data_IF_623821954106
#
_entry.id   IF_623821954106
#
_cell.length_a   1.000
_cell.length_b   1.000
_cell.length_c   1.000
_cell.angle_alpha   90.00
_cell.angle_beta   90.00
_cell.angle_gamma   90.00
#
_symmetry.space_group_name_H-M   'P 1'
#
loop_
_entity.id
_entity.type
_entity.pdbx_description
1 polymer ?
#
# COMPACT_ATOMS: atom_id res chain seq x y z
N UNK A 1 -7.00 -7.94 38.11
CA UNK A 1 -7.17 -7.62 36.65
C UNK A 1 -5.69 -8.31 35.96
N UNK A 2 -5.91 -9.68 35.33
CA UNK A 2 -4.01 -9.83 34.91
C UNK A 2 -4.40 -8.84 33.51
N UNK A 3 -2.97 -8.03 33.62
CA UNK A 3 -3.15 -7.29 32.03
C UNK A 3 -3.06 -8.35 31.23
N UNK A 4 -3.52 -8.79 30.34
CA UNK A 4 -3.56 -9.73 29.08
C UNK A 4 -1.89 -8.91 28.19
N UNK A 5 -0.91 -9.67 28.41
CA UNK A 5 0.06 -8.92 27.68
C UNK A 5 -0.52 -9.71 25.89
N UNK A 6 -0.52 -8.31 25.00
CA UNK A 6 -0.25 -8.60 23.56
C UNK A 6 0.84 -9.11 23.63
N UNK A 7 0.74 -10.37 23.20
CA UNK A 7 1.96 -11.29 22.46
C UNK A 7 2.10 -11.03 20.94
N UNK A 8 2.86 -10.21 20.49
CA UNK A 8 2.75 -10.19 18.98
C UNK A 8 4.15 -11.55 18.86
N UNK A 9 3.53 -12.21 17.62
CA UNK A 9 4.46 -13.42 16.72
C UNK A 9 4.46 -12.84 15.08
N UNK A 10 5.25 -13.36 14.24
CA UNK A 10 5.28 -14.06 13.46
C UNK A 10 4.89 -15.25 12.84
N UNK A 11 4.13 -15.32 12.76
CA UNK A 11 3.61 -16.45 12.15
C UNK A 11 3.49 -16.61 10.48
N UNK A 12 4.27 -17.96 9.92
CA UNK A 12 3.75 -18.55 8.62
C UNK A 12 2.46 -18.55 8.12
N UNK A 13 2.11 -18.32 7.46
CA UNK A 13 0.30 -18.48 7.05
C UNK A 13 0.40 -19.44 5.46
N UNK A 14 1.22 -19.56 4.94
CA UNK A 14 1.50 -20.25 3.43
C UNK A 14 2.42 -19.86 3.12
N UNK A 15 3.03 -20.75 2.14
CA UNK A 15 3.89 -21.21 1.20
C UNK A 15 3.72 -21.74 0.14
N UNK A 16 4.07 -21.10 -1.39
CA UNK A 16 4.13 -21.92 -2.79
C UNK A 16 5.35 -21.46 -3.21
N UNK A 17 5.78 -22.77 -4.92
CA UNK A 17 6.46 -22.15 -5.75
C UNK A 17 5.98 -20.52 -6.13
N UNK A 18 6.84 -19.80 -7.00
CA UNK A 18 6.89 -18.51 -7.34
C UNK A 18 5.66 -19.03 -8.74
N UNK A 19 4.17 -18.37 -8.85
CA UNK A 19 3.70 -19.04 -10.00
C UNK A 19 3.99 -19.04 -11.61
N UNK A 20 5.03 -18.04 -11.82
CA UNK A 20 5.56 -18.21 -13.35
C UNK A 20 6.69 -19.00 -13.32
N UNK A 21 6.18 -20.10 -13.71
CA UNK A 21 7.20 -21.56 -13.73
C UNK A 21 7.74 -21.41 -15.32
N UNK A 22 9.16 -21.98 -15.40
CA UNK A 22 10.11 -22.20 -16.72
C UNK A 22 10.63 -21.36 -17.07
N UNK A 23 12.01 -21.33 -18.20
CA UNK A 23 12.80 -20.40 -18.99
C UNK A 23 11.80 -20.15 -20.00
N UNK A 24 12.13 -18.74 -20.38
CA UNK A 24 11.66 -18.17 -21.51
C UNK A 24 10.09 -17.81 -21.28
N UNK A 25 9.85 -17.26 -20.27
CA UNK A 25 8.75 -16.48 -19.89
C UNK A 25 8.47 -15.25 -20.15
N UNK A 26 8.23 -14.91 -21.79
CA UNK A 26 7.05 -14.09 -22.03
C UNK A 26 5.79 -14.35 -21.12
N UNK A 27 5.56 -14.36 -19.95
CA UNK A 27 4.41 -14.62 -19.06
C UNK A 27 3.39 -13.57 -18.90
N UNK A 28 2.58 -13.81 -19.49
CA UNK A 28 1.00 -12.85 -18.96
C UNK A 28 1.34 -12.99 -17.11
N UNK A 29 0.82 -11.99 -16.32
CA UNK A 29 0.93 -11.91 -15.08
C UNK A 29 -0.09 -13.02 -14.51
N UNK A 30 0.62 -13.57 -13.33
CA UNK A 30 -0.22 -14.92 -12.69
C UNK A 30 -1.05 -14.30 -11.55
N UNK A 31 -2.13 -14.77 -10.94
CA UNK A 31 -3.08 -14.69 -9.84
C UNK A 31 -2.78 -15.83 -9.18
N UNK A 32 -2.52 -15.64 -7.75
CA UNK A 32 -3.19 -16.67 -6.73
C UNK A 32 -3.56 -16.36 -5.81
N UNK A 33 -5.04 -16.68 -5.62
CA UNK A 33 -6.03 -16.51 -4.32
C UNK A 33 -5.70 -17.45 -3.26
N UNK A 34 -5.05 -16.69 -2.06
CA UNK A 34 -4.87 -17.24 -0.95
C UNK A 34 -5.78 -16.82 0.04
N UNK A 35 -6.76 -17.75 0.72
CA UNK A 35 -7.93 -18.05 1.82
C UNK A 35 -7.37 -17.55 3.32
N UNK A 36 -7.06 -16.60 3.74
CA UNK A 36 -6.59 -16.35 5.18
C UNK A 36 -6.88 -17.05 6.29
N UNK A 37 -8.54 -16.97 6.36
CA UNK A 37 -9.10 -17.59 7.28
C UNK A 37 -8.86 -18.69 7.44
N UNK A 38 -8.52 -20.11 6.89
CA UNK A 38 -7.63 -21.31 6.64
C UNK A 38 -6.47 -21.35 7.64
N UNK A 39 -6.17 -20.54 7.91
CA UNK A 39 -4.49 -20.37 8.31
C UNK A 39 -4.62 -19.61 9.50
N UNK A 40 -5.56 -17.97 9.97
CA UNK A 40 -5.34 -17.85 10.83
C UNK A 40 -6.71 -17.14 11.33
N UNK A 41 -7.57 -17.72 11.81
CA UNK A 41 -8.81 -17.76 12.21
C UNK A 41 -9.26 -16.97 13.65
N UNK A 42 -8.16 -16.95 14.73
CA UNK A 42 -8.16 -16.58 15.97
C UNK A 42 -7.45 -14.93 16.10
N UNK A 43 -6.39 -14.81 14.64
CA UNK A 43 -5.81 -13.87 14.91
C UNK A 43 -6.06 -12.21 14.53
N UNK A 44 -5.10 -11.45 14.94
CA UNK A 44 -5.48 -9.70 14.83
C UNK A 44 -4.43 -9.91 14.08
N UNK A 45 -4.37 -9.29 12.77
CA UNK A 45 -3.10 -9.19 11.87
C UNK A 45 -2.75 -7.49 12.33
N UNK A 46 -1.70 -7.34 12.24
CA UNK A 46 -0.83 -5.74 12.70
C UNK A 46 -0.38 -5.71 11.24
N UNK A 47 0.40 -6.59 10.49
CA UNK A 47 0.99 -6.46 9.54
C UNK A 47 0.66 -8.08 8.79
N UNK A 48 0.76 -7.87 7.49
CA UNK A 48 1.06 -9.30 6.84
C UNK A 48 2.43 -8.89 5.72
N UNK A 49 3.34 -9.96 5.60
CA UNK A 49 4.20 -10.14 4.52
C UNK A 49 4.44 -10.76 3.92
N UNK A 50 4.13 -10.83 2.75
CA UNK A 50 4.44 -11.64 0.92
C UNK A 50 6.29 -11.32 1.17
N UNK A 51 6.97 -12.68 1.08
CA UNK A 51 8.30 -12.86 1.09
C UNK A 51 8.50 -13.23 -0.36
N UNK A 52 9.33 -12.69 -1.19
CA UNK A 52 9.62 -13.67 -2.51
C UNK A 52 10.84 -13.67 -2.31
N UNK A 53 11.61 -15.21 -2.39
CA UNK A 53 13.02 -15.42 -1.93
C UNK A 53 13.37 -16.74 -2.74
N UNK A 54 14.68 -16.80 -3.18
CA UNK A 54 15.08 -17.99 -3.92
C UNK A 54 16.20 -16.91 -5.05
N UNK A 55 16.38 -18.38 -6.27
CA UNK A 55 17.06 -17.73 -7.22
C UNK A 55 16.88 -17.34 -8.62
N UNK A 56 17.33 -16.32 -8.99
CA UNK A 56 17.05 -16.22 -10.26
C UNK A 56 18.25 -16.35 -11.48
N UNK A 57 17.93 -17.53 -12.32
CA UNK A 57 18.80 -17.58 -13.65
C UNK A 57 18.51 -16.94 -14.76
N UNK A 58 19.49 -16.20 -14.80
CA UNK A 58 19.61 -15.04 -15.99
C UNK A 58 20.55 -15.33 -17.10
N UNK A 59 19.89 -16.05 -18.57
CA UNK A 59 20.63 -16.30 -19.77
C UNK A 59 20.67 -15.06 -20.93
N UNK A 60 21.50 -15.32 -21.55
CA UNK A 60 21.42 -14.38 -22.95
C UNK A 60 22.47 -13.28 -23.02
N UNK A 61 23.12 -12.50 -24.15
CA UNK A 61 24.03 -11.41 -23.62
C UNK A 61 23.63 -10.04 -23.92
N UNK A 62 22.25 -9.91 -23.82
CA UNK A 62 21.79 -8.75 -23.72
C UNK A 62 21.10 -7.92 -22.59
N UNK A 63 21.01 -6.94 -22.27
CA UNK A 63 20.10 -6.28 -21.12
C UNK A 63 18.79 -5.50 -21.43
N UNK A 64 18.32 -5.79 -20.67
CA UNK A 64 17.17 -4.55 -20.91
C UNK A 64 17.32 -3.21 -19.65
N UNK A 65 16.53 -2.44 -19.93
CA UNK A 65 16.48 -0.97 -19.24
C UNK A 65 15.44 -1.07 -18.12
N UNK A 66 15.65 -0.98 -17.34
CA UNK A 66 14.91 -1.07 -15.91
C UNK A 66 13.39 -0.16 -15.90
N UNK A 67 12.70 -0.66 -15.76
CA UNK A 67 11.38 -0.01 -15.78
C UNK A 67 11.12 0.98 -14.79
N UNK A 68 11.24 1.02 -13.62
CA UNK A 68 11.46 1.46 -12.45
C UNK A 68 12.78 1.29 -11.84
N UNK A 69 12.51 2.38 -10.31
CA UNK A 69 13.55 2.85 -9.63
C UNK A 69 14.31 1.28 -8.51
N UNK A 70 12.87 0.91 -8.20
CA UNK A 70 13.21 -0.24 -7.63
C UNK A 70 12.56 -1.66 -8.24
N UNK A 71 13.50 -2.38 -8.54
CA UNK A 71 13.05 -3.19 -9.63
C UNK A 71 12.38 -4.42 -9.36
N UNK A 72 12.30 -4.67 -8.33
CA UNK A 72 11.64 -5.84 -7.49
C UNK A 72 10.07 -5.45 -7.20
N UNK A 73 9.67 -4.42 -7.51
CA UNK A 73 8.11 -3.95 -7.50
C UNK A 73 7.42 -4.85 -9.01
N UNK A 74 8.22 -4.71 -10.12
CA UNK A 74 7.99 -5.85 -10.87
C UNK A 74 7.02 -7.00 -11.11
N UNK A 75 7.84 -8.13 -9.79
CA UNK A 75 7.75 -8.72 -9.96
C UNK A 75 6.29 -9.21 -8.36
N UNK A 76 5.52 -8.57 -8.04
CA UNK A 76 4.28 -7.93 -7.44
C UNK A 76 3.75 -7.29 -7.94
N UNK A 77 2.60 -7.45 -9.13
CA UNK A 77 2.35 -6.43 -10.02
C UNK A 77 1.02 -5.42 -9.05
N UNK A 78 0.35 -6.84 -8.45
CA UNK A 78 -0.69 -6.02 -7.63
C UNK A 78 -1.40 -7.37 -6.20
N UNK A 79 -1.75 -6.56 -5.63
CA UNK A 79 -2.41 -6.62 -4.16
C UNK A 79 -3.80 -6.72 -3.93
N UNK A 80 -4.75 -7.61 -4.05
CA UNK A 80 -6.18 -7.41 -2.80
C UNK A 80 -6.13 -8.09 -2.66
N UNK A 81 -6.88 -7.50 -0.99
CA UNK A 81 -7.25 -8.18 -0.33
C UNK A 81 -9.03 -8.18 0.41
N UNK A 82 -9.62 -9.21 -0.30
CA UNK A 82 -11.58 -8.81 -0.17
C UNK A 82 -11.47 -9.65 1.20
N UNK A 83 -12.47 -9.07 1.67
CA UNK A 83 -13.39 -9.58 3.11
C UNK A 83 -14.83 -10.19 2.60
N UNK A 84 -15.67 -11.23 3.59
CA UNK A 84 -16.59 -11.83 3.50
C UNK A 84 -17.65 -11.80 4.68
N UNK A 85 -18.86 -11.58 5.19
CA UNK A 85 -19.15 -10.14 4.92
C UNK A 85 -18.16 -9.17 4.74
N UNK A 86 -18.84 -8.09 3.67
CA UNK A 86 -17.87 -6.54 3.53
C UNK A 86 -18.58 -5.96 4.79
N UNK A 87 -18.60 -6.33 6.34
CA UNK A 87 -18.95 -5.56 7.46
C UNK A 87 -18.90 -3.81 7.16
N UNK A 88 -18.11 -3.31 6.42
CA UNK A 88 -18.33 -1.81 6.14
C UNK A 88 -18.16 -1.31 4.27
N UNK A 89 -18.29 -2.04 3.46
CA UNK A 89 -18.43 -2.17 2.26
C UNK A 89 -16.95 -2.07 1.81
N UNK A 90 -16.07 -1.93 2.61
CA UNK A 90 -14.21 -1.33 2.16
C UNK A 90 -13.74 -2.88 2.26
N UNK A 91 -12.87 -2.71 0.92
CA UNK A 91 -11.68 -3.54 0.33
C UNK A 91 -10.23 -3.74 1.50
N UNK A 92 -9.75 -4.27 2.50
CA UNK A 92 -8.66 -3.83 3.43
C UNK A 92 -7.70 -3.34 2.16
N UNK A 93 -7.41 -4.08 1.33
CA UNK A 93 -6.09 -4.06 0.29
C UNK A 93 -6.91 -3.65 -1.14
N UNK A 94 -7.08 -2.36 -1.57
CA UNK A 94 -7.47 -2.59 -2.89
C UNK A 94 -6.88 -2.45 -4.33
N UNK A 95 -6.30 -3.28 -5.20
CA UNK A 95 -5.27 -3.03 -6.08
C UNK A 95 -3.94 -2.41 -6.35
N UNK A 96 -3.47 -2.21 -4.93
CA UNK A 96 -2.06 -1.93 -4.27
C UNK A 96 -0.75 -2.57 -4.71
N UNK A 97 -0.44 -2.11 -5.99
CA UNK A 97 0.45 -2.59 -6.40
C UNK A 97 2.00 -2.47 -5.02
N UNK A 98 3.40 -3.02 -5.75
CA UNK A 98 4.18 -3.79 -4.73
C UNK A 98 5.45 -2.01 -4.52
N UNK A 99 4.68 -1.45 -5.67
CA UNK A 99 4.98 0.08 -5.60
C UNK A 99 4.58 1.15 -4.78
N UNK A 100 3.26 0.96 -4.91
CA UNK A 100 2.77 1.93 -4.11
C UNK A 100 2.84 1.33 -2.46
N UNK A 101 2.93 0.03 -2.71
CA UNK A 101 3.37 -0.88 -1.42
C UNK A 101 4.37 -0.20 -0.62
N UNK A 102 5.68 0.33 -1.43
CA UNK A 102 6.65 0.67 -0.71
C UNK A 102 6.61 1.86 -0.48
N UNK A 103 5.93 3.29 -1.09
CA UNK A 103 5.91 4.53 -0.84
C UNK A 103 5.00 4.57 0.66
N UNK A 104 4.00 3.56 0.28
CA UNK A 104 3.35 3.58 1.51
C UNK A 104 3.92 3.64 3.33
N UNK A 105 4.93 2.11 2.62
CA UNK A 105 5.57 1.46 4.01
C UNK A 105 6.52 3.38 4.57
N UNK A 106 6.60 3.86 3.62
CA UNK A 106 7.32 4.91 3.83
C UNK A 106 6.93 6.02 4.28
N UNK A 107 5.95 6.76 4.23
CA UNK A 107 4.83 6.70 5.40
C UNK A 107 4.64 6.77 6.66
N UNK A 108 4.24 5.19 6.97
CA UNK A 108 3.71 4.72 8.00
C UNK A 108 5.18 4.42 9.01
N UNK A 109 6.19 4.07 8.34
CA UNK A 109 7.54 3.68 9.00
C UNK A 109 8.53 5.06 8.90
N UNK A 110 8.26 5.68 7.95
CA UNK A 110 9.27 6.84 7.97
C UNK A 110 10.54 6.83 7.30
N UNK A 111 10.47 5.43 6.97
CA UNK A 111 11.62 4.85 5.98
C UNK A 111 11.22 4.62 4.61
N UNK A 112 12.40 4.50 3.74
CA UNK A 112 12.04 3.68 2.25
C UNK A 112 12.98 2.52 2.76
N UNK A 113 11.90 1.20 2.97
CA UNK A 113 12.08 -0.14 2.49
C UNK A 113 13.48 -0.06 1.09
N UNK A 114 14.88 -0.39 1.26
CA UNK A 114 15.61 -0.53 -0.20
C UNK A 114 15.40 -1.85 -0.62
N UNK A 115 15.02 -2.07 -1.90
CA UNK A 115 14.68 -3.08 -2.29
C UNK A 115 16.10 -3.31 -3.03
N UNK A 116 16.81 -4.94 -3.38
CA UNK A 116 17.97 -4.98 -3.50
C UNK A 116 17.75 -4.99 -5.38
N UNK A 117 18.51 -3.98 -6.15
CA UNK A 117 18.18 -4.12 -7.84
C UNK A 117 18.81 -5.54 -7.76
N UNK A 118 17.62 -6.20 -8.83
CA UNK A 118 18.17 -7.01 -9.97
C UNK A 118 18.42 -6.61 -11.23
N UNK A 119 20.05 -7.40 -11.48
CA UNK A 119 20.34 -6.76 -13.09
C UNK A 119 20.19 -7.20 -13.66
N UNK A 120 19.29 -7.37 -15.21
CA UNK A 120 19.36 -8.54 -16.39
C UNK A 120 20.55 -8.15 -16.68
N UNK A 121 21.55 -8.78 -16.10
CA UNK A 121 22.86 -9.54 -16.94
C UNK A 121 22.64 -10.74 -16.60
N UNK A 122 23.36 -11.76 -17.49
CA UNK A 122 23.57 -13.48 -17.72
C UNK A 122 24.51 -13.62 -16.23
N UNK A 123 24.26 -14.58 -15.34
CA UNK A 123 24.31 -15.04 -13.67
C UNK A 123 23.09 -15.66 -13.07
N UNK A 124 23.34 -16.01 -11.94
CA UNK A 124 22.20 -15.94 -11.05
C UNK A 124 22.36 -15.50 -9.81
N UNK A 125 21.26 -14.61 -10.02
CA UNK A 125 21.14 -14.02 -8.55
C UNK A 125 20.27 -14.40 -7.43
N UNK A 126 20.68 -14.16 -6.44
CA UNK A 126 20.00 -14.62 -5.20
C UNK A 126 19.00 -12.99 -4.62
N UNK A 127 17.95 -13.43 -4.77
CA UNK A 127 16.81 -12.50 -4.24
C UNK A 127 16.16 -12.77 -2.57
N UNK A 128 15.77 -11.71 -2.37
CA UNK A 128 14.93 -11.98 -0.64
C UNK A 128 14.60 -10.55 -0.59
N UNK A 129 12.96 -10.57 -1.01
CA UNK A 129 12.43 -9.32 -1.04
C UNK A 129 11.27 -9.37 0.13
N UNK A 130 10.67 -8.61 0.78
CA UNK A 130 9.55 -8.29 1.66
C UNK A 130 8.29 -7.40 0.95
N UNK A 131 7.49 -7.76 0.98
CA UNK A 131 6.15 -6.90 0.72
C UNK A 131 5.02 -6.81 2.20
N UNK A 132 5.13 -5.70 2.49
CA UNK A 132 5.02 -5.49 3.92
C UNK A 132 3.41 -4.49 3.96
N UNK A 133 2.15 -5.11 3.86
CA UNK A 133 1.05 -4.72 4.18
C UNK A 133 0.65 -4.22 5.92
N UNK A 134 1.01 -3.02 6.10
CA UNK A 134 0.70 -2.11 7.60
C UNK A 134 -1.07 -1.98 7.72
N UNK A 135 -1.06 -3.16 8.62
CA UNK A 135 -3.08 -2.80 9.24
C UNK A 135 -2.87 -1.79 10.18
N UNK A 136 -2.19 -1.75 10.79
CA UNK A 136 -1.95 -0.77 11.91
C UNK A 136 -1.05 0.82 11.49
N UNK A 137 -1.58 1.88 12.34
CA UNK A 137 -1.08 2.92 11.67
C UNK A 137 0.68 3.60 12.86
N UNK A 138 0.93 2.42 13.22
CA UNK A 138 2.11 2.44 14.24
C UNK A 138 3.60 2.56 14.28
N UNK A 139 4.08 4.04 14.06
CA UNK A 139 5.31 4.05 14.63
C UNK A 139 5.09 4.00 16.20
N UNK A 140 3.95 4.00 16.83
CA UNK A 140 3.80 3.27 17.78
C UNK A 140 3.02 2.04 18.48
N UNK A 141 3.85 1.19 18.26
CA UNK A 141 3.56 0.00 18.43
C UNK A 141 2.17 -1.17 19.19
N UNK A 142 1.55 0.21 19.94
CA UNK A 142 0.64 -0.17 21.05
C UNK A 142 -0.90 -0.06 20.59
N UNK A 143 -1.38 0.42 19.94
CA UNK A 143 -2.81 0.38 19.31
C UNK A 143 -3.10 -0.65 18.42
N UNK A 144 -4.14 -1.92 18.99
CA UNK A 144 -4.81 -2.74 18.68
C UNK A 144 -5.50 -2.33 17.99
N UNK A 145 -5.93 -1.11 18.08
CA UNK A 145 -7.41 -0.25 17.56
C UNK A 145 -7.34 -0.47 15.82
N UNK A 146 -6.36 -0.67 14.99
CA UNK A 146 -6.21 -0.41 13.71
C UNK A 146 -5.79 -1.93 13.28
N UNK A 147 -5.75 -2.86 14.28
CA UNK A 147 -5.36 -4.58 13.77
C UNK A 147 -6.61 -4.90 12.42
N UNK A 148 -5.99 -5.53 11.83
CA UNK A 148 -7.02 -6.13 10.82
C UNK A 148 -7.72 -7.62 11.23
N UNK A 149 -8.91 -7.83 12.21
CA UNK A 149 -9.68 -8.45 12.90
C UNK A 149 -9.81 -9.87 11.49
N UNK A 150 -9.51 -10.63 11.46
CA UNK A 150 -9.50 -11.53 10.66
C UNK A 150 -10.68 -12.13 10.94
N UNK A 151 -10.77 -12.60 12.17
CA UNK A 151 -11.84 -13.85 13.05
C UNK A 151 -13.41 -13.48 12.80
N UNK A 152 -13.52 -11.76 12.12
CA UNK A 152 -14.28 -10.96 11.87
C UNK A 152 -14.87 -11.60 11.06
N UNK A 153 -14.34 -11.80 9.71
CA UNK A 153 -14.85 -12.29 8.75
C UNK A 153 -14.98 -13.67 8.81
N UNK A 154 -15.62 -14.55 7.54
CA UNK A 154 -15.79 -15.70 7.13
C UNK A 154 -15.43 -16.10 5.78
N UNK A 155 -14.37 -14.82 5.28
CA UNK A 155 -13.72 -15.45 4.53
C UNK A 155 -12.77 -14.28 4.02
N UNK A 156 -11.64 -14.13 4.36
CA UNK A 156 -10.24 -13.08 4.05
C UNK A 156 -9.32 -13.50 2.59
N UNK A 157 -9.68 -13.41 1.12
CA UNK A 157 -9.37 -13.68 0.19
C UNK A 157 -8.04 -12.36 -0.24
N UNK A 158 -6.87 -13.23 -0.14
CA UNK A 158 -5.20 -12.28 -0.69
C UNK A 158 -5.71 -12.60 -1.84
N UNK A 159 -5.38 -11.74 -2.80
CA UNK A 159 -4.97 -12.00 -4.12
C UNK A 159 -3.71 -11.53 -4.42
N UNK A 160 -2.87 -11.95 -5.20
CA UNK A 160 -1.43 -11.62 -5.35
C UNK A 160 -1.42 -11.84 -6.97
N UNK A 161 -1.00 -10.57 -7.79
CA UNK A 161 -0.58 -10.98 -8.88
C UNK A 161 0.74 -11.21 -9.09
N UNK A 162 1.72 -11.56 -10.05
CA UNK A 162 2.80 -12.18 -9.66
C UNK A 162 3.34 -11.18 -11.29
N UNK A 163 4.89 -11.17 -11.81
CA UNK A 163 4.99 -10.16 -12.83
C UNK A 163 6.36 -11.85 -13.57
N UNK A 164 6.72 -11.18 -14.51
CA UNK A 164 7.83 -11.72 -15.28
C UNK A 164 9.07 -10.66 -15.15
N UNK A 165 10.21 -10.96 -16.22
CA UNK A 165 11.25 -10.16 -16.29
C UNK A 165 10.86 -8.92 -17.04
N UNK A 166 9.57 -9.16 -18.09
CA UNK A 166 8.71 -8.15 -19.14
C UNK A 166 8.07 -6.61 -18.14
N UNK A 167 8.00 -7.51 -16.73
CA UNK A 167 7.32 -6.36 -15.72
C UNK A 167 8.60 -5.39 -15.35
N UNK A 168 9.71 -5.97 -15.32
CA UNK A 168 10.64 -5.33 -14.49
C UNK A 168 11.63 -4.77 -15.41
N UNK A 169 11.93 -5.06 -16.80
CA UNK A 169 12.81 -4.60 -18.11
C UNK A 169 12.20 -4.11 -18.90
N UNK A 170 12.44 -2.87 -19.79
CA UNK A 170 12.35 -2.64 -21.48
C UNK A 170 12.74 -3.29 -22.32
N UNK A 171 12.73 -4.35 -23.08
CA UNK A 171 13.91 -4.20 -24.32
C UNK A 171 14.85 -5.35 -23.85
N UNK A 172 15.74 -5.59 -24.30
CA UNK A 172 16.82 -6.38 -24.19
C UNK A 172 16.40 -8.02 -24.60
N UNK A 173 17.13 -9.00 -24.71
CA UNK A 173 17.13 -10.13 -25.11
C UNK A 173 17.83 -11.72 -24.32
N UNK A 174 17.35 -10.97 -22.68
CA UNK A 174 17.81 -12.02 -21.70
C UNK A 174 16.66 -12.65 -21.48
N UNK A 175 16.78 -14.21 -21.11
CA UNK A 175 15.74 -14.94 -20.72
C UNK A 175 15.42 -14.88 -18.96
N UNK A 176 14.81 -14.99 -18.56
CA UNK A 176 14.96 -15.23 -16.84
C UNK A 176 14.39 -16.72 -16.28
N UNK A 177 14.94 -17.44 -15.84
CA UNK A 177 14.11 -18.66 -15.17
C UNK A 177 13.75 -18.11 -13.52
N UNK A 178 12.96 -17.79 -13.23
CA UNK A 178 12.31 -17.99 -11.84
C UNK A 178 11.78 -19.35 -10.77
N UNK A 179 11.75 -20.00 -11.85
CA UNK A 179 10.94 -21.86 -11.09
C UNK A 179 12.14 -21.90 -9.94
N UNK A 180 13.15 -21.05 -9.40
CA UNK A 180 13.95 -21.23 -7.81
C UNK A 180 13.39 -20.50 -7.24
N UNK A 181 12.51 -19.82 -7.37
CA UNK A 181 11.62 -18.27 -6.26
C UNK A 181 10.26 -19.55 -5.68
N UNK A 182 10.71 -19.00 -4.34
CA UNK A 182 9.17 -19.51 -3.24
C UNK A 182 8.55 -18.18 -3.10
N UNK A 183 7.55 -18.53 -2.18
CA UNK A 183 6.93 -17.19 -2.05
C UNK A 183 6.44 -17.42 -0.41
N UNK A 184 6.02 -17.43 0.51
CA UNK A 184 5.95 -17.24 1.69
C UNK A 184 5.00 -16.13 2.10
N UNK A 185 3.92 -16.28 2.77
CA UNK A 185 3.16 -15.55 3.19
C UNK A 185 3.36 -15.65 5.20
N UNK A 186 3.18 -14.34 5.64
CA UNK A 186 3.17 -14.07 7.23
C UNK A 186 2.63 -13.17 7.49
N UNK A 187 2.02 -13.44 8.83
CA UNK A 187 1.02 -12.41 9.86
C UNK A 187 1.78 -12.60 11.00
N UNK A 188 2.35 -10.74 11.32
CA UNK A 188 2.78 -10.40 12.88
C UNK A 188 1.08 -10.04 13.27
N UNK A 189 0.99 -11.32 14.19
CA UNK A 189 -0.08 -11.36 14.70
C UNK A 189 -0.16 -11.14 16.31
N UNK A 190 -1.17 -10.93 17.07
CA UNK A 190 -1.62 -11.00 17.89
C UNK A 190 -2.68 -11.67 18.66
N UNK A 191 -2.54 -12.90 19.57
CA UNK A 191 -3.50 -13.00 20.48
C UNK A 191 -4.54 -12.73 21.71
N UNK A 192 -5.84 -13.04 21.92
CA UNK A 192 -6.21 -12.92 23.32
C UNK A 192 -7.00 -11.21 22.98
N UNK A 193 -6.85 -10.24 22.36
CA UNK A 193 -7.17 -9.15 21.91
C UNK A 193 -8.80 -8.92 21.72
N UNK A 194 -9.13 -8.15 22.94
CA UNK A 194 -10.59 -7.78 22.69
C UNK A 194 -10.67 -6.54 21.66
N UNK A 195 -11.10 -6.52 20.72
CA UNK A 195 -10.94 -5.44 19.93
C UNK A 195 -12.80 -5.25 20.15
N UNK A 196 -13.06 -4.22 20.59
CA UNK A 196 -14.32 -3.82 20.75
C UNK A 196 -14.23 -2.92 19.65
N UNK A 197 -13.41 -2.18 19.03
CA UNK A 197 -13.74 -1.44 18.07
C UNK A 197 -12.89 -2.23 16.60
N UNK A 198 -13.65 -2.42 15.23
CA UNK A 198 -13.05 -2.75 14.49
C UNK A 198 -12.80 -1.08 13.28
N UNK A 199 -11.37 -0.82 12.86
CA UNK A 199 -11.42 0.48 12.39
C UNK A 199 -11.49 -0.74 10.87
N UNK A 200 -12.06 -0.02 10.14
CA UNK A 200 -11.98 -0.53 8.71
C UNK A 200 -11.32 0.77 8.05
N UNK A 201 -9.96 0.28 7.48
CA UNK A 201 -9.20 0.94 6.87
C UNK A 201 -8.85 0.13 5.45
N UNK A 202 -9.24 1.07 4.36
CA UNK A 202 -8.84 0.47 3.11
C UNK A 202 -7.44 1.20 2.58
N UNK A 203 -6.63 0.47 2.21
CA UNK A 203 -5.35 0.91 0.97
C UNK A 203 -5.74 0.50 0.00
N UNK A 204 -5.20 1.80 -1.01
CA UNK A 204 -5.85 1.88 -2.39
C UNK A 204 -4.77 2.75 -3.25
N UNK A 205 -4.57 2.46 -4.71
CA UNK A 205 -4.06 3.08 -5.43
C UNK A 205 -4.56 3.01 -6.65
N UNK A 206 -4.40 4.04 -7.26
CA UNK A 206 -5.03 4.79 -7.99
C UNK A 206 -3.66 5.98 -9.67
N UNK A 207 -3.79 5.04 -10.79
CA UNK A 207 -3.02 6.03 -11.74
C UNK A 207 -3.69 6.98 -12.27
N UNK A 208 -2.92 7.83 -12.59
CA UNK A 208 -3.59 8.54 -13.59
C UNK A 208 -2.56 9.12 -15.10
N UNK A 209 -2.43 8.42 -15.76
CA UNK A 209 -1.49 9.34 -16.95
C UNK A 209 -2.08 10.81 -17.34
N UNK A 210 -0.49 11.23 -17.05
CA UNK A 210 -0.52 12.80 -17.76
C UNK A 210 -0.46 12.89 -19.34
N UNK A 211 -1.02 13.37 -20.31
CA UNK A 211 -1.28 13.16 -21.41
C UNK A 211 -1.09 14.71 -22.43
N UNK A 212 -1.08 15.44 -21.67
CA UNK A 212 -1.15 17.21 -21.64
C UNK A 212 -0.97 18.15 -20.29
N UNK A 213 -0.53 18.93 -20.59
CA UNK A 213 -0.36 19.97 -19.35
C UNK A 213 -1.33 20.75 -19.11
N UNK A 214 -1.66 20.98 -18.14
CA UNK A 214 -3.23 21.15 -17.28
C UNK A 214 -3.35 21.76 -16.14
N UNK A 215 -3.74 22.86 -16.21
CA UNK A 215 -3.92 23.86 -14.94
C UNK A 215 -4.73 23.20 -13.77
N UNK A 216 -5.55 22.18 -14.35
CA UNK A 216 -7.13 22.12 -13.28
C UNK A 216 -7.34 20.27 -13.70
N UNK A 217 -5.83 19.43 -13.55
CA UNK A 217 -6.09 18.19 -13.78
C UNK A 217 -7.17 17.63 -12.62
N UNK A 218 -7.83 17.16 -12.82
CA UNK A 218 -9.19 16.09 -12.04
C UNK A 218 -8.68 15.08 -11.48
N UNK A 219 -8.57 14.45 -9.95
CA UNK A 219 -8.58 13.75 -9.48
C UNK A 219 -9.90 13.27 -9.06
N UNK A 220 -10.48 12.74 -9.89
CA UNK A 220 -12.02 12.50 -9.54
C UNK A 220 -12.69 10.82 -8.90
N UNK A 221 -11.99 10.55 -8.47
CA UNK A 221 -11.82 9.08 -8.40
C UNK A 221 -12.43 8.91 -6.91
N UNK A 222 -12.51 10.17 -5.78
CA UNK A 222 -12.24 9.83 -4.43
C UNK A 222 -13.58 10.02 -4.03
N UNK A 223 -14.70 8.68 -3.89
CA UNK A 223 -15.92 8.59 -3.50
C UNK A 223 -15.83 9.59 -2.06
N UNK A 224 -17.61 9.97 -1.95
CA UNK A 224 -18.08 10.48 -0.48
C UNK A 224 -18.11 9.07 0.46
N UNK A 225 -18.55 9.55 1.57
CA UNK A 225 -18.72 8.55 2.64
C UNK A 225 -17.50 7.59 3.53
N UNK A 226 -16.32 8.24 3.41
CA UNK A 226 -14.72 8.22 3.79
C UNK A 226 -13.92 9.19 4.63
N UNK A 227 -13.02 9.13 5.51
CA UNK A 227 -12.40 9.90 6.36
C UNK A 227 -11.13 9.45 5.48
N UNK A 228 -10.17 10.60 4.69
CA UNK A 228 -9.14 10.06 4.04
C UNK A 228 -8.04 10.50 4.82
N UNK A 229 -7.42 9.48 4.87
CA UNK A 229 -6.03 9.55 6.66
C UNK A 229 -4.88 9.86 5.71
N UNK A 230 -4.33 8.92 4.84
CA UNK A 230 -3.73 9.84 3.61
C UNK A 230 -3.46 9.52 2.83
N UNK A 231 -3.02 10.73 1.62
CA UNK A 231 -2.78 10.86 0.69
C UNK A 231 -1.38 11.13 0.00
N UNK A 232 -0.98 10.32 -0.86
CA UNK A 232 0.43 9.94 -1.42
C UNK A 232 0.61 10.53 -3.20
N UNK A 233 1.11 11.26 -3.10
CA UNK A 233 0.94 11.39 -5.26
C UNK A 233 2.54 10.97 -5.51
N UNK A 234 2.50 10.16 -5.94
CA UNK A 234 4.23 9.78 -7.06
C UNK A 234 3.91 10.80 -8.19
N UNK A 235 4.88 11.60 -8.51
CA UNK A 235 4.71 12.25 -9.90
C UNK A 235 5.78 11.20 -10.44
N UNK A 236 5.79 10.68 -11.98
CA UNK A 236 7.01 9.48 -12.34
C UNK A 236 6.78 10.17 -13.68
N UNK A 237 8.34 10.08 -14.08
CA UNK A 237 8.75 9.81 -15.53
C UNK A 237 9.10 8.80 -16.09
N UNK A 238 8.67 7.83 -17.17
CA UNK A 238 9.03 6.90 -17.18
C UNK A 238 9.13 6.06 -16.42
N UNK A 239 8.64 6.01 -15.53
CA UNK A 239 8.49 5.23 -14.10
C UNK A 239 9.61 5.42 -12.90
N UNK A 240 10.02 6.38 -13.34
CA UNK A 240 11.01 7.73 -12.97
C UNK A 240 10.28 8.44 -11.66
N UNK A 241 10.07 8.52 -10.50
CA UNK A 241 10.03 9.77 -9.69
C UNK A 241 10.13 10.99 -10.17
N UNK A 242 9.81 12.02 -10.56
CA UNK A 242 9.83 13.69 -10.94
C UNK A 242 9.31 14.42 -10.28
N UNK A 243 10.21 15.61 -10.10
CA UNK A 243 9.39 16.74 -9.70
C UNK A 243 8.83 17.48 -10.60
N UNK A 244 9.43 17.53 -11.92
CA UNK A 244 8.60 18.04 -13.17
C UNK A 244 7.06 17.70 -13.24
N UNK A 245 6.61 16.70 -13.00
CA UNK A 245 4.96 16.69 -13.31
C UNK A 245 4.11 17.33 -12.53
N UNK A 246 3.95 17.40 -11.49
CA UNK A 246 3.79 18.24 -10.24
C UNK A 246 3.73 19.85 -10.21
N UNK A 247 2.82 20.50 -10.19
CA UNK A 247 3.46 22.43 -10.09
C UNK A 247 2.16 23.21 -8.88
N UNK A 248 1.38 22.02 -9.27
CA UNK A 248 0.37 22.57 -7.65
C UNK A 248 -0.80 21.85 -7.16
N UNK A 249 -1.10 21.59 -6.17
CA UNK A 249 -1.98 21.36 -5.94
C UNK A 249 -3.44 22.35 -5.25
N UNK A 250 -4.88 21.93 -5.55
CA UNK A 250 -5.70 22.29 -5.15
C UNK A 250 -6.98 21.27 -4.62
N UNK A 251 -6.36 21.49 -3.32
CA UNK A 251 -7.57 20.18 -2.64
C UNK A 251 -8.37 20.90 -1.52
N UNK A 252 -9.84 20.85 -1.41
CA UNK A 252 -10.87 20.95 -0.58
C UNK A 252 -11.60 19.22 -0.50
N UNK A 253 -12.10 19.65 0.54
CA UNK A 253 -12.82 18.52 1.55
C UNK A 253 -13.05 19.02 2.67
N UNK A 254 -14.53 18.51 3.08
CA UNK A 254 -15.22 18.87 4.32
C UNK A 254 -15.81 20.03 4.55
N UNK A 255 -15.87 21.06 3.55
CA UNK A 255 -16.19 22.35 3.34
C UNK A 255 -15.09 23.35 3.58
N UNK A 256 -13.76 22.75 3.58
CA UNK A 256 -12.42 23.47 3.97
C UNK A 256 -11.45 23.53 2.79
N UNK A 257 -10.92 24.59 2.10
CA UNK A 257 -9.78 24.04 1.63
C UNK A 257 -8.17 23.79 2.21
N UNK A 258 -8.08 22.98 1.88
CA UNK A 258 -6.60 22.60 2.78
C UNK A 258 -5.52 22.81 1.98
N UNK A 259 -5.58 22.95 0.65
CA UNK A 259 -4.13 23.65 -0.45
C UNK A 259 -5.35 24.03 -1.63
N UNK A 260 -4.86 25.33 -1.20
CA UNK A 260 -5.38 26.45 -2.53
C UNK A 260 -4.49 26.80 -3.79
N UNK A 261 -4.72 26.76 -4.67
CA UNK A 261 -3.92 26.63 -5.90
C UNK A 261 -3.29 28.07 -5.62
N UNK A 262 -1.89 28.02 -5.88
CA UNK A 262 -0.83 29.52 -5.80
C UNK A 262 0.67 28.64 -6.31
N UNK A 263 1.14 29.60 -6.61
CA UNK A 263 2.53 29.56 -7.23
C UNK A 263 3.20 28.60 -6.36
N UNK A 264 3.95 27.53 -7.23
CA UNK A 264 4.78 26.52 -6.68
C UNK A 264 4.21 25.70 -4.91
N UNK A 265 3.15 25.58 -4.69
CA UNK A 265 2.33 24.88 -3.72
C UNK A 265 3.12 23.33 -3.65
N UNK A 266 3.03 22.68 -4.44
CA UNK A 266 3.89 21.33 -4.99
C UNK A 266 5.03 21.01 -4.35
N UNK A 267 6.12 22.50 -4.52
CA UNK A 267 7.71 22.51 -3.45
C UNK A 267 7.66 22.33 -2.42
N UNK A 268 6.19 23.32 -1.85
CA UNK A 268 6.57 23.26 -0.69
C UNK A 268 5.95 22.16 0.16
N UNK A 269 4.55 21.37 -0.53
CA UNK A 269 4.40 20.14 0.16
C UNK A 269 5.10 18.74 -0.04
N UNK A 270 6.32 19.00 -1.52
CA UNK A 270 7.07 17.84 -1.52
C UNK A 270 8.51 18.58 -0.02
N UNK A 271 8.93 19.70 0.40
CA UNK A 271 9.84 20.09 1.39
C UNK A 271 9.76 19.65 2.31
N UNK A 272 8.09 20.01 2.93
CA UNK A 272 7.76 19.71 4.25
C UNK A 272 7.22 18.22 4.34
N UNK A 273 7.20 17.40 3.45
CA UNK A 273 7.72 15.90 3.48
C UNK A 273 8.61 15.80 3.87
N UNK A 274 9.67 16.06 2.70
CA UNK A 274 11.07 15.86 3.02
C UNK A 274 11.64 16.15 4.05
N UNK A 275 11.53 17.04 4.93
CA UNK A 275 12.12 17.39 6.13
C UNK A 275 11.64 16.65 7.08
N UNK A 276 10.54 15.90 7.02
CA UNK A 276 10.58 14.88 8.48
C UNK A 276 10.83 13.45 7.84
N UNK A 277 11.63 13.21 6.88
CA UNK A 277 12.27 12.40 6.30
C UNK A 277 13.54 12.67 6.22
N UNK A 278 13.78 13.74 6.25
CA UNK A 278 15.85 14.24 6.84
C UNK A 278 16.12 13.91 7.72
N UNK A 279 15.39 13.50 9.05
CA UNK A 279 15.33 12.70 9.89
C UNK A 279 16.19 11.50 9.69
N UNK A 280 15.50 10.78 8.54
CA UNK A 280 16.19 9.30 8.34
C UNK A 280 17.22 9.53 7.33
N UNK A 281 17.45 10.64 7.00
CA UNK A 281 18.03 10.67 5.75
C UNK A 281 18.20 10.29 4.64
N UNK A 282 16.39 10.75 3.97
CA UNK A 282 16.95 10.36 3.07
C UNK A 282 15.67 11.49 1.70
N UNK A 283 16.68 11.68 0.88
CA UNK A 283 15.94 12.67 -0.21
C UNK A 283 15.00 12.24 -1.17
N UNK A 284 13.71 12.59 -1.14
CA UNK A 284 12.77 12.85 -1.65
C UNK A 284 12.02 13.71 -3.09
N UNK A 285 12.00 12.95 -4.34
CA UNK A 285 11.75 13.92 -5.17
C UNK A 285 10.57 12.99 -6.07
N UNK A 286 9.65 14.18 -6.39
CA UNK A 286 8.39 13.83 -6.78
C UNK A 286 7.43 12.99 -5.96
N UNK A 287 7.74 13.11 -4.85
CA UNK A 287 6.46 12.58 -3.41
C UNK A 287 5.91 14.05 -3.11
N UNK A 288 4.43 13.53 -2.96
CA UNK A 288 3.67 14.78 -2.23
C UNK A 288 2.85 13.75 -1.56
N UNK A 289 3.18 14.40 0.24
CA UNK A 289 2.05 14.10 0.79
C UNK A 289 1.11 15.10 1.66
N UNK A 290 0.20 15.65 1.31
CA UNK A 290 -0.36 17.06 1.18
C UNK A 290 -1.49 16.65 2.75
N UNK A 291 -2.02 14.92 2.73
CA UNK A 291 -2.59 15.28 3.50
C UNK A 291 -1.79 13.55 4.31
N UNK A 292 -1.70 13.59 5.60
CA UNK A 292 -0.76 12.16 6.35
C UNK A 292 -1.40 13.03 7.74
N UNK A 293 -2.07 11.53 8.49
CA UNK A 293 -2.50 11.77 9.70
C UNK A 293 -1.61 10.91 10.84
N UNK A 294 -0.94 10.61 9.89
CA UNK A 294 0.78 9.84 10.71
C UNK A 294 1.78 10.86 11.35
N UNK A 295 1.93 11.84 10.59
CA UNK A 295 2.39 13.29 11.03
C UNK A 295 2.30 13.29 12.18
N UNK A 296 1.12 13.65 12.75
CA UNK A 296 0.85 14.61 13.76
C UNK A 296 0.03 13.67 15.16
N UNK A 297 -0.45 12.19 14.37
CA UNK A 297 -0.89 10.83 15.22
C UNK A 297 -2.67 11.69 15.61
N UNK A 298 -3.01 12.71 14.66
CA UNK A 298 -4.53 13.16 15.41
C UNK A 298 -5.35 12.86 14.08
N UNK A 299 -6.65 12.22 14.37
CA UNK A 299 -7.52 12.10 13.55
C UNK A 299 -8.28 13.55 12.75
N UNK A 300 -8.25 14.17 14.04
CA UNK A 300 -8.54 15.95 12.92
C UNK A 300 -8.18 16.44 11.79
N UNK A 301 -6.84 15.92 11.51
CA UNK A 301 -6.48 16.28 10.23
C UNK A 301 -6.45 15.15 9.10
N UNK A 302 -7.63 14.33 9.28
CA UNK A 302 -8.10 13.79 8.22
C UNK A 302 -9.01 14.38 7.49
N UNK A 303 -8.73 14.27 5.89
CA UNK A 303 -10.04 14.88 4.85
C UNK A 303 -11.57 14.27 5.22
N UNK A 304 -12.48 15.25 5.41
CA UNK A 304 -13.78 14.21 5.85
C UNK A 304 -14.76 14.54 4.54
N UNK A 305 -14.42 13.41 4.09
CA UNK A 305 -15.63 13.48 3.05
C UNK A 305 -16.97 12.44 3.23
N UNK A 306 -17.39 12.64 4.49
CA UNK A 306 -18.44 11.71 4.73
C UNK A 306 -19.92 12.29 3.90
N UNK A 307 -20.14 13.60 4.40
CA UNK A 307 -21.16 14.34 3.37
C UNK A 307 -20.99 15.16 2.08
N UNK A 308 -20.03 15.01 1.98
CA UNK A 308 -19.36 15.84 0.11
C UNK A 308 -18.31 15.13 0.15
N UNK A 309 -18.07 14.99 -1.48
CA UNK A 309 -16.74 14.42 -2.04
C UNK A 309 -15.84 15.43 -1.67
N UNK A 310 -14.23 14.75 -2.05
CA UNK A 310 -13.37 15.26 -1.94
C UNK A 310 -13.15 16.34 -3.61
N UNK A 311 -12.60 18.05 -3.28
CA UNK A 311 -12.00 17.73 -5.15
C UNK A 311 -10.46 17.43 -5.04
N UNK A 312 -9.71 17.38 -5.96
CA UNK A 312 -8.53 17.41 -5.73
C UNK A 312 -8.57 17.68 -7.28
N UNK A 313 -7.52 18.96 -7.40
CA UNK A 313 -7.09 19.41 -8.63
C UNK A 313 -5.93 19.46 -8.42
N UNK A 314 -4.83 19.12 -10.01
CA UNK A 314 -3.31 19.28 -10.15
C UNK A 314 -3.31 19.99 -11.00
N UNK A 315 -2.19 20.69 -10.62
CA UNK A 315 -1.25 21.38 -12.14
C UNK A 315 -0.55 20.90 -12.25
N UNK A 316 -0.08 19.94 -13.76
CA UNK A 316 0.59 19.30 -14.35
C UNK A 316 1.29 19.92 -15.87
N UNK A 317 2.62 19.41 -15.99
CA UNK A 317 2.84 19.67 -17.10
C UNK A 317 2.99 18.19 -18.25
N UNK A 318 2.62 18.57 -19.14
CA UNK A 318 2.63 17.68 -20.02
C UNK A 318 3.60 16.93 -20.57
N UNK A 319 3.87 15.36 -20.74
CA UNK A 319 5.25 15.04 -21.31
C UNK A 319 5.82 16.03 -22.72
N UNK A 320 7.25 15.55 -22.70
CA UNK A 320 7.74 16.22 -24.14
C UNK A 320 8.07 14.67 -24.87
N UNK A 321 8.96 15.39 -25.90
CA UNK A 321 8.92 13.85 -26.90
C UNK A 321 9.91 12.94 -25.79
N UNK A 322 9.77 11.57 -26.01
CA UNK A 322 9.93 10.30 -25.15
C UNK A 322 9.94 10.64 -23.79
N UNK A 323 9.08 11.06 -23.28
CA UNK A 323 8.70 11.25 -22.36
C UNK A 323 7.08 10.14 -21.49
N UNK A 324 6.96 9.81 -20.58
CA UNK A 324 5.63 9.45 -20.47
C UNK A 324 5.43 9.57 -18.81
N UNK A 325 4.90 10.77 -18.82
CA UNK A 325 4.39 11.03 -16.67
C UNK A 325 2.90 10.55 -16.59
N UNK A 326 3.12 10.24 -15.51
CA UNK A 326 2.13 9.47 -14.22
C UNK A 326 1.84 10.29 -13.04
N UNK A 327 0.94 10.03 -12.68
CA UNK A 327 0.75 10.37 -11.44
C UNK A 327 -0.37 9.32 -10.38
N UNK A 328 0.64 8.38 -9.73
CA UNK A 328 -0.06 7.65 -8.90
C UNK A 328 -0.61 8.57 -7.50
N UNK A 329 -1.66 8.16 -7.30
CA UNK A 329 -2.32 8.28 -5.80
C UNK A 329 -2.39 6.65 -4.86
N UNK A 330 -1.40 6.93 -3.80
CA UNK A 330 -1.54 6.02 -2.65
C UNK A 330 -1.84 6.17 -1.59
N UNK A 331 -3.16 5.81 -0.78
CA UNK A 331 -3.46 6.36 -0.02
C UNK A 331 -4.52 5.48 1.07
N UNK A 332 -4.96 5.86 1.78
CA UNK A 332 -5.72 5.12 2.96
C UNK A 332 -6.50 5.97 3.50
N UNK A 333 -7.92 4.94 3.52
CA UNK A 333 -9.43 5.40 3.74
C UNK A 333 -10.32 4.72 4.80
N UNK A 334 -10.69 5.59 5.78
CA UNK A 334 -11.96 4.56 6.49
C UNK A 334 -12.96 5.02 6.44
N UNK A 335 -14.26 4.48 6.94
CA UNK A 335 -15.40 4.70 6.78
C UNK A 335 -15.42 4.70 7.90
N UNK A 336 -15.73 5.90 9.21
CA UNK A 336 -16.78 6.12 10.29
C UNK A 336 -17.96 5.72 10.34
N UNK A 337 -17.96 4.48 11.72
CA UNK A 337 -18.87 4.22 12.46
C UNK A 337 -18.83 2.48 12.12
N UNK A 338 -17.96 2.43 11.79
CA UNK A 338 -17.28 0.76 11.61
C UNK A 338 -17.15 0.32 12.75
N UNK A 339 -17.29 1.34 13.84
CA UNK A 339 -16.71 1.23 15.49
C UNK A 339 -18.01 0.42 15.52
N UNK A 340 -18.23 -0.51 15.45
CA UNK A 340 -19.43 -1.27 16.14
C UNK A 340 -19.22 -1.14 17.80
N UNK A 341 -19.77 -0.27 18.98
CA UNK A 341 -20.44 -0.19 19.88
C UNK A 341 -20.79 -1.82 20.50
N UNK A 342 -19.82 -2.45 21.31
CA UNK A 342 -20.15 -3.84 21.62
C UNK A 342 -21.52 -3.45 22.12
N UNK A 343 -22.92 -4.08 22.05
CA UNK A 343 -24.42 -4.01 22.18
C UNK A 343 -23.68 -3.95 24.07
N UNK A 344 -24.12 -2.70 24.90
CA UNK A 344 -24.21 -3.39 26.05
C UNK A 344 -24.66 -4.58 26.95
N UNK A 345 -23.45 -5.19 27.55
CA UNK A 345 -23.68 -7.13 27.55
C UNK A 345 -25.34 -6.69 28.60
N UNK A 346 -26.22 -7.05 28.67
CA UNK A 346 -27.35 -7.04 29.24
C UNK A 346 -27.02 -7.93 30.83
N UNK A 347 -26.64 -6.98 31.74
CA UNK A 347 -26.15 -7.63 33.39
C UNK A 347 -27.26 -8.76 33.90
N UNK A 348 -26.55 -10.04 33.66
CA UNK A 348 -27.06 -11.00 33.71
C UNK A 348 -27.83 -11.18 34.91
N UNK A 349 -28.97 -12.21 35.20
CA UNK A 349 -30.20 -11.85 36.26
C UNK A 349 -29.30 -12.27 37.54
N UNK A 350 -29.93 -11.31 38.58
CA UNK A 350 -28.97 -11.51 39.83
C UNK A 350 -30.11 -12.30 40.90
N UNK A 351 -29.73 -13.88 40.88
CA UNK A 351 -30.52 -14.60 41.12
C UNK A 351 -30.81 -14.67 42.59
N UNK A 352 -31.89 -14.00 42.67
CA UNK A 352 -32.31 -13.99 44.40
C UNK A 352 -32.28 -15.28 44.91
N UNK A 353 -31.21 -15.25 45.50
CA UNK A 353 -31.77 -16.33 46.61
C UNK A 353 -32.42 -16.34 48.04
N UNK A 354 -33.54 -17.24 47.77
CA UNK A 354 -34.68 -17.60 48.61
C UNK A 354 -33.94 -17.40 50.17
#
# INVERSE_FOLDING_TARGET
>A
MASVRNLWRYKKLYSFPYPIGGANVSASPQSVPVELTKYAQEDFFNRLVVRVFGNIIIAGSGSGTATGRDNPEGLLIQAQLQTSPQVTGVTPVNRLSARGLLYENMITRGYLLKASTVPDTAGTVAVDWHYIFNFSRSRTRKRVEYTFAIQKFTSALLTLTFGSREQLFSGGTNTWDVSGLSVEIYADSAFAVQADQIHSHELFEQNYPILSTQSDFPIDTLPSGYLYTDMLFLAEDNNVLSSAVIQNFDLEGGGRVWLASGDNNAAIVQEDFTQELLETGQTVTGIYAPVSILRNGMFTQAIDALTAPITVKLSVTGPGLGHVFNVRLVGRRMVPGAVQKAAPKTPAPVKKTA
#
